data_IF_721897014330
#
_entry.id   IF_721897014330
#
_cell.length_a   1.000
_cell.length_b   1.000
_cell.length_c   1.000
_cell.angle_alpha   90.00
_cell.angle_beta   90.00
_cell.angle_gamma   90.00
#
_symmetry.space_group_name_H-M   'P 1'
#
loop_
_entity.id
_entity.type
_entity.pdbx_description
1 polymer ?
#
# COMPACT_ATOMS: atom_id res chain seq x y z
N UNK A 1 -12.07 -10.36 -3.97
CA UNK A 1 -11.58 -9.11 -3.13
C UNK A 1 -10.83 -8.34 -4.06
N UNK A 2 -10.87 -6.84 -3.71
CA UNK A 2 -9.73 -6.15 -4.23
C UNK A 2 -8.56 -5.22 -3.35
N UNK A 3 -7.65 -5.08 -3.97
CA UNK A 3 -6.84 -3.97 -2.83
C UNK A 3 -6.35 -2.91 -3.11
N UNK A 4 -6.32 -1.71 -2.27
CA UNK A 4 -5.97 -0.52 -2.90
C UNK A 4 -4.69 0.05 -1.95
N UNK A 5 -3.81 -0.53 -2.96
CA UNK A 5 -2.49 -0.37 -1.95
C UNK A 5 -1.22 0.74 -3.15
N UNK A 6 -0.30 1.36 -1.68
CA UNK A 6 0.76 1.89 -2.45
C UNK A 6 1.82 1.24 -2.68
N UNK A 7 2.21 1.85 -3.85
CA UNK A 7 3.60 1.60 -3.95
C UNK A 7 4.67 2.61 -4.08
N UNK A 8 5.88 1.94 -3.85
CA UNK A 8 7.04 3.21 -3.78
C UNK A 8 7.90 3.55 -4.70
N UNK A 9 8.48 4.86 -4.87
CA UNK A 9 9.34 4.92 -5.72
C UNK A 9 10.57 4.29 -6.26
N UNK A 10 10.88 4.42 -7.09
CA UNK A 10 12.12 3.55 -7.60
C UNK A 10 13.30 2.89 -6.76
N UNK A 11 13.90 4.04 -6.01
CA UNK A 11 14.73 3.93 -5.16
C UNK A 11 14.83 3.15 -3.81
N UNK A 12 13.02 3.58 -3.09
CA UNK A 12 12.89 2.58 -2.22
C UNK A 12 12.10 1.24 -3.04
N UNK A 13 11.92 1.18 -4.07
CA UNK A 13 12.14 -0.29 -4.36
C UNK A 13 13.24 -1.36 -4.03
N UNK A 14 14.27 -0.62 -4.72
CA UNK A 14 15.33 -1.10 -5.06
C UNK A 14 16.18 -1.48 -3.48
N UNK A 15 15.43 -0.77 -2.34
CA UNK A 15 16.17 -0.84 -0.81
C UNK A 15 15.33 -2.28 -0.49
N UNK A 16 14.00 -2.22 -0.76
CA UNK A 16 13.09 -2.64 -0.43
C UNK A 16 13.22 -4.23 -1.09
N UNK A 17 13.56 -4.70 -2.48
CA UNK A 17 13.94 -5.56 -3.06
C UNK A 17 15.11 -6.12 -2.58
N UNK A 18 16.00 -5.52 -2.48
CA UNK A 18 17.56 -6.25 -1.93
C UNK A 18 17.40 -6.58 -0.45
N UNK A 19 16.73 -6.09 0.27
CA UNK A 19 15.99 -6.50 1.48
C UNK A 19 15.22 -8.14 1.64
N UNK A 20 14.84 -8.44 0.38
CA UNK A 20 13.90 -9.52 0.03
C UNK A 20 15.02 -10.58 0.04
N UNK A 21 15.53 -10.05 -1.41
CA UNK A 21 16.79 -11.31 -1.62
C UNK A 21 17.74 -11.55 -0.41
N UNK A 22 18.17 -10.66 0.91
CA UNK A 22 18.96 -11.41 1.59
C UNK A 22 18.00 -12.06 2.97
N UNK A 23 16.60 -11.77 2.72
CA UNK A 23 15.82 -12.64 3.68
C UNK A 23 16.18 -13.92 2.65
N UNK A 24 15.79 -14.16 1.52
CA UNK A 24 15.82 -15.41 0.59
C UNK A 24 17.48 -16.17 1.09
N UNK A 25 18.42 -15.25 1.06
CA UNK A 25 19.16 -15.97 0.94
C UNK A 25 19.42 -16.53 2.52
N UNK A 26 19.28 -15.73 3.10
CA UNK A 26 19.57 -16.28 5.06
C UNK A 26 18.80 -17.50 5.31
N UNK A 27 17.14 -17.30 4.51
CA UNK A 27 16.39 -17.95 5.50
C UNK A 27 15.50 -19.04 4.26
N UNK A 28 16.03 -19.11 3.39
CA UNK A 28 15.52 -19.59 2.63
C UNK A 28 13.82 -19.69 1.85
N UNK A 29 13.56 -18.38 2.26
CA UNK A 29 12.02 -18.28 1.99
C UNK A 29 12.45 -17.06 0.80
N UNK A 30 11.95 -17.60 -0.35
CA UNK A 30 11.86 -17.06 -1.42
C UNK A 30 10.23 -16.57 -2.50
N UNK A 31 9.74 -16.79 -1.98
CA UNK A 31 8.07 -16.62 -1.84
C UNK A 31 7.98 -15.37 -2.37
N UNK A 32 8.16 -14.41 -1.79
CA UNK A 32 7.69 -12.79 -2.91
C UNK A 32 8.62 -12.87 -4.12
N UNK A 33 9.93 -13.09 -4.00
CA UNK A 33 10.85 -12.97 -5.20
C UNK A 33 10.55 -13.93 -6.04
N UNK A 34 10.25 -15.31 -6.22
CA UNK A 34 9.80 -16.33 -7.00
C UNK A 34 8.30 -15.62 -7.45
N UNK A 35 7.36 -15.30 -7.11
CA UNK A 35 6.01 -14.73 -7.72
C UNK A 35 5.86 -13.57 -7.91
N UNK A 36 7.78 -13.08 -7.90
CA UNK A 36 7.20 -11.44 -8.39
C UNK A 36 6.45 -10.48 -7.94
N UNK A 37 6.30 -10.39 -6.48
CA UNK A 37 5.58 -9.61 -5.98
C UNK A 37 6.25 -8.51 -5.17
N UNK A 38 5.94 -7.03 -5.85
CA UNK A 38 6.09 -5.96 -5.77
C UNK A 38 6.06 -5.63 -4.32
N UNK A 39 6.92 -4.78 -3.58
CA UNK A 39 6.48 -4.23 -2.47
C UNK A 39 5.76 -2.89 -2.49
N UNK A 40 4.89 -3.47 -1.15
CA UNK A 40 3.50 -2.39 -0.99
C UNK A 40 2.95 -2.34 0.09
N UNK A 41 2.25 -1.35 0.37
CA UNK A 41 0.88 -1.11 1.37
C UNK A 41 0.00 -1.27 1.00
N UNK A 42 -0.84 -1.85 1.61
CA UNK A 42 -1.99 -2.35 1.51
C UNK A 42 -3.06 -1.03 2.16
N UNK A 43 -3.86 -0.67 1.51
CA UNK A 43 -4.71 0.55 2.26
C UNK A 43 -6.18 0.14 2.37
N UNK A 44 -6.69 -0.22 1.95
CA UNK A 44 -7.59 -0.94 2.10
C UNK A 44 -7.88 -2.38 1.45
N UNK A 45 -9.38 -2.85 1.76
CA UNK A 45 -9.45 -4.27 1.16
C UNK A 45 -10.77 -4.18 0.97
N UNK A 46 -11.43 -4.61 -0.09
CA UNK A 46 -13.11 -4.29 -0.78
C UNK A 46 -13.34 -5.55 -1.18
N UNK A 47 -14.33 -6.25 -1.06
CA UNK A 47 -15.20 -6.86 -1.70
C UNK A 47 -16.69 -5.99 -2.53
N UNK A 48 -16.33 -6.74 -3.78
CA UNK A 48 -17.43 -6.11 -4.53
C UNK A 48 -17.14 -6.98 -5.64
N UNK A 49 -18.77 -6.50 -6.48
CA UNK A 49 -19.08 -7.33 -7.26
C UNK A 49 -18.34 -7.91 -8.58
N UNK A 50 -17.33 -6.29 -8.65
CA UNK A 50 -16.24 -6.30 -10.12
C UNK A 50 -15.63 -5.00 -10.12
N UNK A 51 -14.50 -4.51 -10.28
CA UNK A 51 -13.63 -3.40 -10.20
C UNK A 51 -14.41 -2.05 -10.95
N UNK A 52 -15.29 -2.30 -12.32
CA UNK A 52 -15.57 -1.32 -13.03
C UNK A 52 -16.74 -0.38 -11.72
N UNK A 53 -17.12 -0.92 -10.68
CA UNK A 53 -17.80 0.02 -10.02
C UNK A 53 -17.48 0.64 -8.70
N UNK A 54 -15.85 0.02 -8.54
CA UNK A 54 -14.79 0.99 -7.86
C UNK A 54 -14.17 2.34 -8.29
N UNK A 55 -13.81 2.15 -9.74
CA UNK A 55 -13.13 2.98 -10.58
C UNK A 55 -13.37 4.64 -10.13
N UNK A 56 -14.52 4.91 -11.01
CA UNK A 56 -15.21 6.30 -10.45
C UNK A 56 -14.59 6.88 -8.92
N UNK A 57 -15.07 5.85 -8.14
CA UNK A 57 -14.86 6.19 -6.41
C UNK A 57 -13.63 6.15 -6.08
N UNK A 58 -12.59 5.43 -6.77
CA UNK A 58 -11.23 5.42 -6.86
C UNK A 58 -10.70 6.73 -7.41
N UNK A 59 -11.05 7.27 -8.69
CA UNK A 59 -9.97 8.25 -9.59
C UNK A 59 -10.92 9.56 -8.70
N UNK A 60 -12.03 9.83 -8.26
CA UNK A 60 -12.40 10.70 -7.05
C UNK A 60 -11.25 11.02 -6.14
N UNK A 61 -11.38 9.98 -5.01
CA UNK A 61 -10.36 9.91 -4.08
C UNK A 61 -8.88 10.59 -4.59
N UNK A 62 -8.49 9.91 -5.47
CA UNK A 62 -7.21 10.28 -5.89
C UNK A 62 -7.20 11.63 -6.21
N UNK A 63 -7.99 12.52 -6.83
CA UNK A 63 -7.82 13.53 -7.43
C UNK A 63 -7.93 14.46 -6.27
N UNK A 64 -8.47 14.31 -5.41
CA UNK A 64 -9.45 14.96 -4.34
C UNK A 64 -8.25 14.70 -3.28
N UNK A 65 -7.26 13.62 -2.86
CA UNK A 65 -6.35 13.52 -1.62
C UNK A 65 -5.48 12.93 -1.89
N UNK A 66 -5.01 12.95 -2.81
CA UNK A 66 -3.22 12.27 -3.45
C UNK A 66 -2.65 13.67 -3.40
N UNK A 67 -1.51 13.59 -2.52
CA UNK A 67 -1.21 14.75 -3.17
C UNK A 67 0.07 14.93 -4.45
N UNK A 68 0.35 16.52 -5.01
CA UNK A 68 0.71 16.54 -6.10
C UNK A 68 2.43 16.18 -5.69
N UNK A 69 3.06 15.64 -6.99
CA UNK A 69 4.76 15.27 -6.05
C UNK A 69 5.19 16.69 -6.77
N UNK A 70 6.45 16.90 -5.75
CA UNK A 70 7.05 18.20 -6.40
C UNK A 70 7.64 18.15 -7.79
N UNK A 71 8.43 18.68 -8.70
CA UNK A 71 9.27 19.29 -9.80
C UNK A 71 9.99 18.03 -10.02
N UNK A 72 10.68 17.05 -9.10
CA UNK A 72 11.56 15.82 -8.98
C UNK A 72 10.55 14.62 -8.53
N UNK A 73 9.31 14.91 -8.80
CA UNK A 73 8.93 13.53 -8.38
C UNK A 73 9.11 12.84 -7.10
N UNK A 74 8.59 13.99 -6.27
CA UNK A 74 8.76 13.56 -4.39
C UNK A 74 7.65 13.93 -4.02
N UNK A 75 7.44 13.36 -2.81
CA UNK A 75 6.29 13.67 -2.09
C UNK A 75 6.93 14.57 -0.91
N UNK A 76 6.39 15.30 -0.09
CA UNK A 76 6.75 16.06 0.46
C UNK A 76 7.13 15.43 1.55
N UNK A 77 7.87 15.72 2.37
CA UNK A 77 8.60 14.96 3.50
C UNK A 77 7.91 14.59 4.66
N UNK A 78 7.10 15.60 4.96
CA UNK A 78 6.21 15.38 6.24
C UNK A 78 4.73 14.45 5.95
N UNK A 79 4.89 14.05 5.05
CA UNK A 79 3.67 12.80 4.04
C UNK A 79 4.88 11.84 3.91
N UNK A 80 5.75 11.49 3.99
CA UNK A 80 6.76 10.72 4.23
C UNK A 80 6.84 9.47 4.83
N UNK A 81 6.19 8.08 4.78
CA UNK A 81 6.23 6.58 5.93
C UNK A 81 7.34 6.98 6.06
N UNK A 82 7.75 6.54 7.65
CA UNK A 82 9.14 5.98 8.44
C UNK A 82 8.86 4.23 8.68
N UNK A 83 9.60 3.83 8.18
CA UNK A 83 9.80 2.00 8.84
C UNK A 83 10.38 2.51 10.02
N UNK A 84 9.83 1.96 10.96
CA UNK A 84 10.39 2.00 12.32
C UNK A 84 10.75 0.33 13.31
N UNK A 85 10.13 -0.69 12.27
CA UNK A 85 10.27 -1.72 12.95
C UNK A 85 10.03 -2.86 11.88
N UNK A 86 10.74 -4.22 12.18
CA UNK A 86 10.89 -5.28 11.39
C UNK A 86 9.96 -6.39 12.07
N UNK A 87 8.82 -7.11 11.57
CA UNK A 87 7.94 -8.37 12.27
C UNK A 87 7.90 -9.01 11.30
N UNK A 88 7.40 -9.86 12.03
CA UNK A 88 6.72 -11.15 11.35
C UNK A 88 5.80 -11.54 11.61
N UNK A 89 4.60 -12.10 10.22
CA UNK A 89 3.40 -12.49 10.73
C UNK A 89 4.02 -14.62 10.43
N UNK A 90 3.79 -15.47 11.34
CA UNK A 90 3.89 -16.56 11.16
C UNK A 90 3.05 -17.27 10.42
N UNK A 91 3.67 -17.93 9.00
CA UNK A 91 5.32 -19.05 9.25
C UNK A 91 5.50 -18.01 8.08
N UNK A 92 5.06 -17.17 7.35
CA UNK A 92 5.26 -17.08 6.10
C UNK A 92 5.73 -15.29 5.73
N UNK A 93 5.51 -14.41 6.51
CA UNK A 93 5.44 -12.92 5.84
C UNK A 93 6.65 -12.03 6.92
N UNK A 94 7.43 -11.90 6.31
CA UNK A 94 8.28 -10.62 7.07
C UNK A 94 7.81 -9.34 6.53
N UNK A 95 7.74 -8.33 7.49
CA UNK A 95 6.91 -7.17 7.06
C UNK A 95 7.49 -5.88 7.40
N UNK A 96 8.27 -5.11 7.07
CA UNK A 96 8.56 -3.32 7.45
C UNK A 96 7.29 -2.98 8.33
N UNK A 97 6.92 -2.23 9.29
CA UNK A 97 6.36 -1.90 10.19
C UNK A 97 6.68 -0.04 10.01
N UNK A 98 5.75 0.33 9.01
CA UNK A 98 5.39 2.09 8.83
C UNK A 98 4.59 2.35 10.62
N UNK A 99 5.13 4.07 10.81
CA UNK A 99 4.54 4.58 11.55
C UNK A 99 3.10 5.40 10.56
N UNK A 100 2.24 5.39 10.92
CA UNK A 100 1.21 5.87 10.14
C UNK A 100 1.21 7.29 10.51
N UNK A 101 0.74 8.37 9.64
CA UNK A 101 1.04 9.73 9.84
C UNK A 101 -0.75 10.12 9.47
N UNK A 102 -0.49 11.26 9.82
CA UNK A 102 -2.15 11.63 9.52
C UNK A 102 -2.15 11.97 7.70
N UNK A 103 -1.65 12.14 6.78
CA UNK A 103 -1.79 12.10 5.74
C UNK A 103 -2.21 10.60 4.88
N UNK A 104 -1.72 9.56 5.44
CA UNK A 104 -2.14 7.73 4.97
C UNK A 104 -3.17 7.77 6.28
N UNK A 105 -3.50 8.17 7.22
CA UNK A 105 -4.47 8.00 8.02
C UNK A 105 -6.02 8.92 7.35
N UNK A 106 -5.68 10.04 7.19
CA UNK A 106 -6.48 10.46 5.85
C UNK A 106 -7.28 10.31 4.97
N UNK A 107 -6.04 9.93 4.08
CA UNK A 107 -6.36 8.85 3.02
C UNK A 107 -7.53 7.70 2.97
N UNK A 108 -6.78 6.85 3.95
CA UNK A 108 -7.66 5.18 4.43
C UNK A 108 -9.08 5.72 4.90
N UNK A 109 -9.57 6.89 5.76
CA UNK A 109 -10.59 7.67 5.83
C UNK A 109 -11.39 8.17 4.65
N UNK A 110 -10.76 8.48 3.62
CA UNK A 110 -11.29 8.92 2.75
C UNK A 110 -11.91 7.86 1.84
N UNK A 111 -10.80 7.24 1.35
CA UNK A 111 -11.36 5.86 0.82
C UNK A 111 -12.44 4.73 1.13
N UNK A 112 -12.54 4.62 2.80
CA UNK A 112 -13.69 4.09 3.40
C UNK A 112 -14.79 4.72 3.04
N UNK A 113 -15.03 6.49 3.35
CA UNK A 113 -16.28 7.30 3.23
C UNK A 113 -16.77 7.15 2.26
N UNK A 114 -15.52 7.08 0.79
CA UNK A 114 -16.07 7.49 -0.51
C UNK A 114 -16.76 5.87 -0.99
N UNK A 115 -15.99 4.65 -0.67
CA UNK A 115 -16.28 3.70 -1.12
C UNK A 115 -17.51 2.66 -0.42
N UNK A 116 -17.82 3.45 1.02
CA UNK A 116 -18.99 2.97 1.52
C UNK A 116 -20.34 2.78 0.90
N UNK A 117 -19.84 4.17 0.40
CA UNK A 117 -21.40 4.54 0.20
C UNK A 117 -22.06 3.54 -1.43
N UNK A 118 -20.94 3.09 -2.11
CA UNK A 118 -21.19 1.95 -3.40
C UNK A 118 -21.93 0.77 -2.87
N UNK A 119 -23.20 0.65 -3.63
CA UNK A 119 -23.81 -0.65 -3.40
C UNK A 119 -23.28 -2.00 -3.74
N UNK A 120 -23.95 -3.31 -2.67
CA UNK A 120 -23.16 -4.10 -3.10
C UNK A 120 -21.41 -4.11 -2.96
N UNK A 121 -20.78 -3.48 -1.63
CA UNK A 121 -19.51 -3.41 -1.86
C UNK A 121 -19.34 -3.41 0.07
N UNK A 122 -18.43 -3.89 0.11
CA UNK A 122 -18.07 -4.24 1.76
C UNK A 122 -16.45 -4.08 1.90
N UNK A 123 -15.93 -3.28 2.58
CA UNK A 123 -14.73 -2.20 2.70
C UNK A 123 -13.75 -2.59 4.00
N UNK A 124 -13.53 -3.20 4.43
CA UNK A 124 -13.10 -2.89 5.62
C UNK A 124 -12.14 -1.66 6.13
N UNK A 125 -12.10 -1.58 7.46
CA UNK A 125 -12.15 -0.50 8.37
C UNK A 125 -10.26 -0.12 8.11
#
# INVERSE_FOLDING_TARGET
MYLISAYFDENTNKILKHLQQRISDKTGNDFMIRNNVMPHLTISAIEARNVDVLIPAFEKVCREKLQPLDEKGVVNVNNAINIVSIGQLFPRVIYAAPVLNEYMMNLSISIYNEFATIPETNISK
#
